data_IF_258361672348
#
_entry.id   IF_258361672348
#
_cell.length_a   1.000
_cell.length_b   1.000
_cell.length_c   1.000
_cell.angle_alpha   90.00
_cell.angle_beta   90.00
_cell.angle_gamma   90.00
#
_symmetry.space_group_name_H-M   'P 1'
#
loop_
_entity.id
_entity.type
_entity.pdbx_description
1 polymer ?
#
# COMPACT_ATOMS: atom_id res chain seq x y z
N UNK A 1 -12.09 -9.53 4.08
CA UNK A 1 -13.75 -10.01 3.08
C UNK A 1 -13.73 -8.46 2.24
N UNK A 2 -13.60 -8.11 0.91
CA UNK A 2 -14.57 -7.16 0.33
C UNK A 2 -15.45 -6.78 0.42
N UNK A 3 -15.59 -5.46 0.85
CA UNK A 3 -17.16 -5.18 1.02
C UNK A 3 -18.28 -5.47 0.07
N UNK A 4 -18.97 -5.63 0.68
CA UNK A 4 -19.78 -6.32 -0.75
C UNK A 4 -19.90 -5.46 -2.10
N UNK A 5 -20.43 -3.86 -1.65
CA UNK A 5 -20.35 -2.72 -2.55
C UNK A 5 -18.98 -2.43 -2.67
N UNK A 6 -18.01 -3.05 -3.31
CA UNK A 6 -17.18 -2.42 -3.97
C UNK A 6 -17.79 -1.40 -4.45
N UNK A 7 -17.75 -0.10 -4.63
CA UNK A 7 -18.51 0.86 -5.53
C UNK A 7 -18.13 0.42 -6.84
N UNK A 8 -19.06 0.83 -7.80
CA UNK A 8 -18.92 0.74 -8.89
C UNK A 8 -18.10 1.91 -10.09
N UNK A 9 -18.36 1.64 -11.33
CA UNK A 9 -17.45 2.95 -11.79
C UNK A 9 -17.91 4.24 -11.52
N UNK A 10 -19.50 4.18 -11.60
CA UNK A 10 -20.31 5.34 -11.40
C UNK A 10 -20.16 6.04 -9.98
N UNK A 11 -20.13 4.91 -9.27
CA UNK A 11 -19.75 5.91 -7.88
C UNK A 11 -17.76 6.32 -7.87
N UNK A 12 -17.37 6.31 -8.67
CA UNK A 12 -16.05 6.58 -8.62
C UNK A 12 -16.10 7.89 -9.21
N UNK A 13 -16.47 7.81 -10.57
CA UNK A 13 -17.08 8.86 -11.03
C UNK A 13 -17.66 10.12 -10.47
N UNK A 14 -17.90 9.90 -9.67
CA UNK A 14 -19.13 10.52 -8.94
C UNK A 14 -18.30 11.20 -7.93
N UNK A 15 -17.47 10.19 -7.23
CA UNK A 15 -16.33 10.47 -5.58
C UNK A 15 -15.40 11.56 -6.70
N UNK A 16 -14.97 11.23 -7.81
CA UNK A 16 -13.73 11.95 -8.31
C UNK A 16 -14.57 13.58 -8.63
N UNK A 17 -15.58 13.71 -9.47
CA UNK A 17 -16.61 15.01 -9.55
C UNK A 17 -16.52 15.75 -8.17
N UNK A 18 -17.49 15.18 -7.32
CA UNK A 18 -17.17 15.52 -5.87
C UNK A 18 -15.90 16.71 -4.98
N UNK A 19 -15.10 15.81 -5.29
CA UNK A 19 -13.85 15.52 -4.58
C UNK A 19 -13.28 17.18 -5.00
N UNK A 20 -12.76 16.65 -6.54
CA UNK A 20 -12.69 18.06 -7.56
C UNK A 20 -13.80 19.18 -6.89
N UNK A 21 -14.75 19.30 -7.66
CA UNK A 21 -15.57 20.79 -6.76
C UNK A 21 -14.92 21.11 -5.32
N UNK A 22 -14.69 19.96 -4.53
CA UNK A 22 -14.34 20.81 -3.79
C UNK A 22 -13.41 21.07 -3.15
N UNK A 23 -12.00 20.34 -3.68
CA UNK A 23 -10.54 20.97 -3.14
C UNK A 23 -9.82 22.21 -4.51
N UNK A 24 -10.66 21.86 -5.80
CA UNK A 24 -9.84 22.47 -6.76
C UNK A 24 -11.57 23.05 -7.59
N UNK A 25 -12.29 24.25 -7.07
CA UNK A 25 -13.04 24.70 -7.41
C UNK A 25 -13.08 26.27 -8.14
N UNK A 26 -11.51 26.10 -8.64
CA UNK A 26 -11.11 27.13 -9.86
C UNK A 26 -10.70 25.72 -10.86
N UNK A 27 -11.02 25.39 -12.24
CA UNK A 27 -10.48 25.24 -13.25
C UNK A 27 -9.13 24.74 -13.98
N UNK A 28 -8.86 26.21 -13.35
CA UNK A 28 -7.20 27.19 -13.87
C UNK A 28 -6.23 26.94 -12.72
N UNK A 29 -6.60 26.31 -12.19
CA UNK A 29 -5.60 26.22 -10.54
C UNK A 29 -4.55 24.51 -11.21
N UNK A 30 -5.29 24.01 -12.52
CA UNK A 30 -4.76 22.45 -12.81
C UNK A 30 -4.37 22.68 -14.20
N UNK A 31 -2.77 22.32 -14.62
CA UNK A 31 -2.42 22.35 -16.04
C UNK A 31 -3.51 21.54 -16.80
N UNK A 32 -3.42 21.79 -18.56
CA UNK A 32 -3.67 21.11 -19.34
C UNK A 32 -3.61 19.61 -19.55
N UNK A 33 -2.09 19.63 -19.15
CA UNK A 33 -1.91 18.23 -19.04
C UNK A 33 -2.29 17.29 -17.61
N UNK A 34 -2.52 17.83 -16.66
CA UNK A 34 -2.94 17.22 -15.64
C UNK A 34 -4.59 17.05 -15.80
N UNK A 35 -5.03 17.76 -16.77
CA UNK A 35 -7.17 17.50 -17.07
C UNK A 35 -6.79 16.46 -17.63
N UNK A 36 -5.86 16.13 -18.91
CA UNK A 36 -5.72 15.06 -19.80
C UNK A 36 -5.47 13.76 -19.25
N UNK A 37 -4.94 13.65 -18.00
CA UNK A 37 -4.57 12.60 -16.80
C UNK A 37 -6.02 12.09 -16.31
N UNK A 38 -6.70 13.49 -15.61
CA UNK A 38 -8.12 13.16 -15.01
C UNK A 38 -8.92 12.50 -15.70
N UNK A 39 -9.13 13.27 -17.09
CA UNK A 39 -9.84 12.54 -17.99
C UNK A 39 -9.74 11.61 -18.08
N UNK A 40 -9.10 10.73 -18.50
CA UNK A 40 -8.25 9.25 -18.35
C UNK A 40 -8.25 8.65 -17.37
N UNK A 41 -8.44 8.65 -16.41
CA UNK A 41 -8.49 8.07 -15.09
C UNK A 41 -10.14 7.94 -15.05
N UNK A 42 -10.77 9.09 -15.17
CA UNK A 42 -12.09 9.05 -14.91
C UNK A 42 -13.02 8.14 -15.63
N UNK A 43 -12.48 7.90 -17.09
CA UNK A 43 -13.20 7.02 -18.19
C UNK A 43 -12.33 5.85 -17.92
N UNK A 44 -11.42 5.46 -17.14
CA UNK A 44 -10.61 3.95 -16.83
C UNK A 44 -11.68 2.87 -15.69
N UNK A 45 -12.13 2.16 -16.12
CA UNK A 45 -12.97 1.51 -15.53
C UNK A 45 -11.92 -0.28 -15.12
N UNK A 46 -11.96 0.28 -13.77
CA UNK A 46 -10.92 -1.19 -12.50
C UNK A 46 -12.17 -1.69 -12.12
N UNK A 47 -13.71 -1.84 -12.38
CA UNK A 47 -14.03 -2.45 -11.56
C UNK A 47 -14.00 -4.46 -11.17
N UNK A 48 -13.96 -4.10 -12.28
CA UNK A 48 -13.18 -5.92 -12.74
C UNK A 48 -12.69 -6.64 -11.59
N UNK A 49 -11.28 -5.82 -11.45
CA UNK A 49 -9.84 -6.06 -10.64
C UNK A 49 -10.58 -6.43 -9.28
N UNK A 50 -11.74 -5.85 -8.84
CA UNK A 50 -12.47 -5.68 -7.42
C UNK A 50 -13.36 -7.36 -7.51
N UNK A 51 -13.69 -8.26 -8.20
CA UNK A 51 -14.17 -9.80 -8.59
C UNK A 51 -13.14 -10.57 -8.80
N UNK A 52 -11.88 -9.99 -9.33
CA UNK A 52 -10.81 -10.94 -9.73
C UNK A 52 -10.40 -11.39 -8.81
N UNK A 53 -9.72 -10.00 -8.10
CA UNK A 53 -9.38 -10.09 -6.58
C UNK A 53 -10.22 -10.75 -5.37
N UNK A 54 -11.00 -11.09 -5.40
CA UNK A 54 -12.06 -11.01 -4.15
C UNK A 54 -12.10 -12.03 -3.18
N UNK A 55 -10.74 -13.49 -3.70
CA UNK A 55 -10.86 -14.57 -3.15
C UNK A 55 -9.60 -14.46 -2.76
N UNK A 56 -8.49 -13.82 -3.40
CA UNK A 56 -7.25 -13.58 -2.24
C UNK A 56 -7.37 -12.09 -0.91
N UNK A 57 -8.57 -12.07 -0.90
CA UNK A 57 -8.99 -10.96 0.82
C UNK A 57 -9.01 -11.77 1.45
N UNK A 58 -8.58 -11.82 2.87
CA UNK A 58 -9.12 -12.69 4.26
C UNK A 58 -10.79 -12.41 4.35
N UNK A 59 -11.27 -13.47 4.89
CA UNK A 59 -12.88 -13.11 5.57
C UNK A 59 -12.91 -12.39 6.85
N UNK A 60 -11.41 -12.78 7.48
CA UNK A 60 -11.03 -12.13 8.95
C UNK A 60 -10.20 -10.93 8.94
N UNK A 61 -10.31 -9.59 9.90
CA UNK A 61 -9.41 -8.77 9.75
C UNK A 61 -9.89 -7.64 9.20
N UNK A 62 -9.59 -6.07 9.52
CA UNK A 62 -9.62 -5.16 9.08
C UNK A 62 -10.13 -4.98 7.38
N UNK A 63 -11.19 -3.86 7.34
CA UNK A 63 -11.46 -3.81 5.93
C UNK A 63 -10.07 -3.36 5.15
N UNK A 64 -9.95 -4.66 4.16
CA UNK A 64 -9.29 -4.17 3.03
C UNK A 64 -9.52 -2.52 2.04
N UNK A 65 -8.21 -2.26 1.52
CA UNK A 65 -8.73 -1.07 0.83
C UNK A 65 -8.81 -1.49 -0.60
N UNK A 66 -9.74 -1.12 -1.37
CA UNK A 66 -10.72 -1.38 -2.43
C UNK A 66 -9.33 -1.88 -3.53
N UNK A 67 -9.48 -3.31 -3.93
CA UNK A 67 -8.54 -3.49 -5.15
C UNK A 67 -8.19 -2.26 -6.53
N UNK A 68 -9.35 -2.09 -7.02
CA UNK A 68 -9.74 -0.65 -8.21
C UNK A 68 -9.36 0.28 -7.57
N UNK A 69 -9.38 0.34 -6.54
CA UNK A 69 -8.63 1.78 -5.69
C UNK A 69 -7.12 1.71 -5.99
N UNK A 70 -6.66 0.30 -5.44
CA UNK A 70 -5.04 -0.02 -5.18
C UNK A 70 -4.69 0.33 -6.54
N UNK A 71 -5.29 -0.48 -7.62
CA UNK A 71 -4.32 -0.62 -9.29
C UNK A 71 -4.47 0.56 -9.58
N UNK A 72 -5.71 1.66 -10.02
CA UNK A 72 -5.45 2.92 -9.97
C UNK A 72 -4.48 3.71 -9.45
N UNK A 73 -4.48 3.71 -8.27
CA UNK A 73 -3.16 4.23 -7.43
C UNK A 73 -1.76 4.06 -8.06
N UNK A 74 -1.81 2.57 -8.02
CA UNK A 74 -0.48 2.00 -8.98
C UNK A 74 -0.50 2.46 -10.56
N UNK A 75 -1.19 2.16 -11.31
CA UNK A 75 -1.35 3.24 -12.73
C UNK A 75 -1.12 4.65 -12.46
N UNK A 76 -1.18 5.27 -12.09
CA UNK A 76 -1.65 6.50 -11.52
C UNK A 76 0.36 6.70 -10.93
N UNK A 77 0.79 6.40 -10.17
CA UNK A 77 2.11 6.10 -10.27
C UNK A 77 3.20 6.31 -11.11
N UNK A 78 2.47 5.53 -12.09
CA UNK A 78 3.42 5.22 -13.48
C UNK A 78 3.05 6.43 -14.38
N UNK A 79 2.46 7.08 -14.61
CA UNK A 79 1.72 8.37 -14.99
C UNK A 79 2.08 9.78 -14.44
N UNK A 80 2.82 9.44 -13.52
CA UNK A 80 3.50 10.89 -12.65
C UNK A 80 5.01 10.70 -12.42
N UNK A 81 5.22 9.14 -13.33
CA UNK A 81 6.96 8.70 -12.93
C UNK A 81 7.64 8.82 -12.20
N UNK A 82 7.00 8.39 -11.00
CA UNK A 82 7.43 8.12 -9.41
C UNK A 82 7.41 6.17 -9.05
N UNK A 83 8.62 6.39 -9.60
CA UNK A 83 9.15 4.49 -9.43
C UNK A 83 9.11 4.25 -8.23
N UNK A 84 9.00 4.81 -7.31
CA UNK A 84 9.34 4.32 -5.70
C UNK A 84 7.84 4.04 -4.66
N UNK A 85 7.67 2.84 -4.69
CA UNK A 85 6.13 3.02 -3.76
C UNK A 85 6.38 3.66 -2.54
N UNK A 86 7.74 3.60 -1.80
CA UNK A 86 7.81 4.95 -0.28
C UNK A 86 7.06 6.35 -0.77
N UNK A 87 7.91 6.60 -2.28
CA UNK A 87 8.11 8.12 -2.86
C UNK A 87 6.26 8.23 -3.04
N UNK A 88 5.72 7.18 -3.73
CA UNK A 88 4.20 7.31 -4.20
C UNK A 88 3.39 7.50 -2.95
N UNK A 89 3.46 6.59 -2.03
CA UNK A 89 2.85 6.61 -0.36
C UNK A 89 2.84 8.16 0.14
N UNK A 90 4.03 8.75 0.41
CA UNK A 90 3.99 10.43 0.70
C UNK A 90 3.63 10.72 -0.16
N UNK A 91 3.76 11.17 -1.27
CA UNK A 91 2.74 11.45 -2.34
C UNK A 91 1.34 12.38 -2.16
N UNK A 92 0.68 10.54 -2.23
CA UNK A 92 -0.79 10.39 -1.85
C UNK A 92 -0.94 11.08 -0.44
N UNK A 93 -0.38 11.30 0.49
CA UNK A 93 -0.51 12.11 1.72
C UNK A 93 -0.62 13.20 1.40
N UNK A 94 0.48 13.82 0.52
CA UNK A 94 0.99 15.01 0.64
C UNK A 94 -0.43 15.99 -0.59
N UNK A 95 -0.87 15.18 -1.41
CA UNK A 95 -0.93 15.75 -2.35
C UNK A 95 -3.03 15.43 -2.85
N UNK A 96 -3.94 16.03 -2.53
CA UNK A 96 -5.41 15.63 -2.48
C UNK A 96 -5.72 15.08 -4.17
N UNK A 97 -5.12 15.63 -5.03
CA UNK A 97 -5.30 15.30 -6.15
C UNK A 97 -4.85 14.00 -6.76
N UNK A 98 -3.62 13.35 -6.01
CA UNK A 98 -3.49 11.35 -6.56
C UNK A 98 -4.62 11.18 -5.58
N UNK A 99 -4.76 11.36 -4.23
CA UNK A 99 -5.82 10.66 -3.50
C UNK A 99 -7.06 10.24 -3.89
N UNK A 100 -7.41 11.66 -4.60
CA UNK A 100 -9.07 11.67 -5.24
C UNK A 100 -8.81 10.81 -6.48
N UNK A 101 -7.95 10.73 -7.38
CA UNK A 101 -8.01 9.85 -8.43
C UNK A 101 -7.61 8.82 -8.55
N UNK A 102 -7.11 8.51 -7.07
CA UNK A 102 -6.84 6.90 -7.38
C UNK A 102 -8.38 6.16 -6.42
N UNK A 103 -8.91 7.10 -5.96
CA UNK A 103 -10.27 6.64 -5.18
C UNK A 103 -10.03 6.82 -3.75
N UNK A 104 -9.20 7.40 -3.14
CA UNK A 104 -8.97 7.17 -2.02
C UNK A 104 -9.88 9.01 -1.00
N UNK A 105 -10.31 8.89 0.68
CA UNK A 105 -10.56 10.05 0.45
C UNK A 105 -9.25 10.85 1.04
N UNK A 106 -9.12 11.98 0.77
CA UNK A 106 -8.20 13.11 1.42
C UNK A 106 -7.59 12.54 2.92
N UNK A 107 -6.42 12.48 2.90
CA UNK A 107 -6.35 12.16 4.17
C UNK A 107 -6.20 10.60 4.80
N UNK A 108 -6.78 9.50 4.15
CA UNK A 108 -7.05 8.30 4.18
C UNK A 108 -6.32 7.31 3.15
N UNK A 109 -4.96 7.30 2.88
CA UNK A 109 -4.40 6.99 1.77
C UNK A 109 -3.69 5.38 1.92
N UNK A 110 -3.57 4.43 1.54
CA UNK A 110 -2.68 3.85 2.02
C UNK A 110 -1.41 4.06 2.01
N UNK A 111 -0.60 2.87 3.42
CA UNK A 111 0.13 2.58 3.42
C UNK A 111 1.31 2.22 2.57
N UNK A 112 2.88 2.10 2.83
CA UNK A 112 3.50 1.74 1.90
C UNK A 112 3.38 -0.04 1.76
N UNK A 113 2.95 -0.92 2.96
CA UNK A 113 2.87 -2.09 3.22
C UNK A 113 2.13 -2.70 2.75
N UNK A 114 0.75 -1.47 2.63
CA UNK A 114 -0.60 -2.19 2.05
C UNK A 114 -0.35 -1.94 0.36
N UNK A 115 0.45 -1.35 -0.31
CA UNK A 115 0.89 -1.65 -1.71
C UNK A 115 1.96 -3.11 -2.00
N UNK A 116 2.79 -2.91 -1.41
CA UNK A 116 3.46 -4.41 -1.06
C UNK A 116 2.36 -5.56 -1.03
N UNK A 117 1.59 -5.74 -0.06
CA UNK A 117 0.54 -6.92 0.36
C UNK A 117 -0.36 -6.46 -1.37
N UNK A 118 -0.93 -5.51 -1.58
CA UNK A 118 -1.61 -5.68 -2.88
C UNK A 118 -0.99 -6.32 -4.44
N UNK A 119 0.45 -5.69 -4.65
CA UNK A 119 1.42 -6.31 -5.56
C UNK A 119 1.33 -7.85 -4.93
N UNK A 120 1.42 -8.54 -3.89
CA UNK A 120 1.59 -9.72 -3.36
C UNK A 120 0.74 -10.27 -4.31
N UNK A 121 -0.46 -9.89 -4.00
CA UNK A 121 -2.01 -10.56 -4.33
C UNK A 121 -2.32 -10.86 -5.51
N UNK A 122 -1.87 -9.22 -6.17
CA UNK A 122 -1.83 -9.25 -8.14
C UNK A 122 -1.14 -10.13 -8.95
N UNK A 123 0.09 -10.39 -8.16
CA UNK A 123 0.63 -11.36 -8.95
C UNK A 123 1.24 -12.61 -8.13
N UNK A 124 0.10 -13.05 -6.97
CA UNK A 124 0.25 -14.10 -6.61
C UNK A 124 -0.28 -15.20 -7.79
N UNK A 125 0.62 -15.90 -8.55
CA UNK A 125 0.19 -16.67 -9.45
C UNK A 125 1.06 -18.56 -8.84
N UNK A 126 0.34 -19.11 -8.90
CA UNK A 126 0.88 -20.68 -8.52
C UNK A 126 1.95 -21.15 -9.51
N UNK A 127 2.42 -20.26 -10.28
CA UNK A 127 3.54 -20.40 -11.21
C UNK A 127 5.24 -19.69 -10.53
N UNK A 128 5.68 -21.58 -9.85
CA UNK A 128 6.63 -21.09 -9.41
C UNK A 128 8.05 -20.32 -10.35
N UNK A 129 8.01 -19.66 -11.10
CA UNK A 129 8.72 -19.03 -12.09
C UNK A 129 8.56 -17.52 -11.57
N UNK A 130 6.93 -17.15 -11.67
CA UNK A 130 6.51 -15.94 -11.06
C UNK A 130 6.71 -15.42 -9.72
N UNK A 131 7.56 -16.58 -8.80
CA UNK A 131 7.63 -16.35 -7.28
C UNK A 131 9.24 -16.25 -6.87
N UNK A 132 9.97 -16.61 -7.98
CA UNK A 132 11.10 -16.39 -7.95
C UNK A 132 12.08 -15.31 -7.78
N UNK A 133 11.26 -14.18 -8.24
CA UNK A 133 11.30 -12.77 -8.43
C UNK A 133 11.21 -11.70 -7.14
N UNK A 134 10.46 -12.57 -6.68
CA UNK A 134 10.02 -11.68 -4.73
C UNK A 134 10.76 -12.25 -4.14
N UNK A 135 11.65 -10.85 -3.41
CA UNK A 135 12.31 -11.36 -2.53
C UNK A 135 12.30 -12.02 -1.22
N UNK A 136 12.55 -13.29 -0.80
CA UNK A 136 11.74 -14.02 0.36
C UNK A 136 12.12 -12.59 1.31
N UNK A 137 10.82 -12.48 2.21
CA UNK A 137 10.72 -11.61 3.11
C UNK A 137 12.06 -12.45 4.06
N UNK A 138 12.83 -11.75 4.64
CA UNK A 138 14.15 -12.51 5.81
C UNK A 138 13.23 -12.70 6.63
N UNK A 139 12.98 -14.10 6.70
CA UNK A 139 12.77 -14.27 8.22
C UNK A 139 12.64 -13.44 9.17
N UNK A 140 12.25 -13.39 9.93
CA UNK A 140 12.31 -12.13 11.22
C UNK A 140 13.01 -13.45 12.25
N UNK A 141 14.90 -13.41 11.80
CA UNK A 141 15.36 -14.44 13.05
C UNK A 141 14.82 -13.84 14.22
N UNK A 142 14.29 -14.59 14.58
CA UNK A 142 13.76 -14.31 16.44
C UNK A 142 15.20 -13.73 16.71
N UNK A 143 15.25 -12.56 17.75
CA UNK A 143 16.25 -12.88 18.47
C UNK A 143 16.37 -13.43 19.38
N UNK A 144 17.12 -14.35 19.67
CA UNK A 144 17.44 -15.05 20.73
C UNK A 144 16.79 -14.34 22.28
N UNK A 145 15.95 -14.86 22.92
CA UNK A 145 15.41 -13.93 23.67
C UNK A 145 17.05 -13.54 24.92
N UNK A 146 17.38 -12.61 25.10
CA UNK A 146 18.16 -12.29 25.89
C UNK A 146 17.30 -12.48 27.92
N UNK A 147 17.15 -13.59 28.07
CA UNK A 147 16.67 -13.98 29.27
C UNK A 147 17.28 -14.50 29.78
N UNK A 148 18.62 -14.90 30.92
CA UNK A 148 18.69 -15.71 31.81
C UNK A 148 20.08 -16.46 31.90
N UNK A 149 21.01 -15.92 30.90
CA UNK A 149 22.53 -16.34 31.55
C UNK A 149 22.55 -15.35 32.91
N UNK A 150 22.23 -15.32 33.40
CA UNK A 150 23.04 -14.77 34.88
C UNK A 150 23.94 -15.56 35.18
N UNK A 151 25.44 -15.09 34.63
CA UNK A 151 26.89 -15.37 34.18
C UNK A 151 26.86 -15.85 36.40
N UNK A 152 27.15 -17.35 36.17
CA UNK A 152 27.36 -17.56 37.89
C UNK A 152 28.74 -16.93 38.00
N UNK A 153 28.86 -15.77 39.05
CA UNK A 153 30.21 -15.33 39.23
C UNK A 153 30.81 -16.34 39.94
N UNK A 154 31.94 -16.61 39.32
CA UNK A 154 33.51 -17.18 39.32
C UNK A 154 34.03 -16.93 40.83
N UNK A 155 33.33 -16.87 41.68
CA UNK A 155 34.06 -16.52 42.93
C UNK A 155 36.21 -16.77 42.83
N UNK A 156 36.91 -15.76 42.69
CA UNK A 156 38.39 -16.14 42.50
C UNK A 156 38.73 -15.91 43.71
N UNK A 157 39.28 -16.85 44.11
CA UNK A 157 40.00 -17.61 45.07
C UNK A 157 41.20 -16.83 45.20
N UNK A 158 41.36 -15.46 46.29
CA UNK A 158 42.34 -14.98 46.23
C UNK A 158 43.27 -15.50 46.93
N UNK A 159 44.44 -16.65 46.32
CA UNK A 159 45.24 -17.61 47.75
C UNK A 159 46.16 -16.55 47.80
N UNK A 160 46.11 -16.23 49.04
CA UNK A 160 46.70 -16.00 50.16
C UNK A 160 48.63 -16.52 49.88
N UNK A 161 49.43 -15.77 49.58
CA UNK A 161 51.16 -15.91 49.55
C UNK A 161 51.50 -15.77 50.92
N UNK A 162 51.95 -16.58 51.56
CA UNK A 162 52.18 -16.49 52.53
C UNK A 162 53.91 -16.69 52.60
N UNK A 163 54.88 -15.73 53.32
CA UNK A 163 56.17 -15.47 53.02
C UNK A 163 56.69 -16.86 53.98
#
# INVERSE_FOLDING_TARGET
MLPVNCGSHADYQNFVVENLRKYYPDPNALTRSTWDIIERFWHLDLSDTNVLLADKYSKFGPAPRIPSCMQRSYLLSIDFKVSSITEWAAQLKMNPLFAILSGFQVGDTPGVGTFYDFMKRLWDSDDPHMTSHIHPLKAKVKKPDAKGEKAASVEKEIGRAHV
#
